data_IF_280725849098
#
_entry.id   IF_280725849098
#
_cell.length_a   1.000
_cell.length_b   1.000
_cell.length_c   1.000
_cell.angle_alpha   90.00
_cell.angle_beta   90.00
_cell.angle_gamma   90.00
#
_symmetry.space_group_name_H-M   'P 1'
#
loop_
_entity.id
_entity.type
_entity.pdbx_description
1 polymer ?
#
# COMPACT_ATOMS: atom_id res chain seq x y z
N UNK A 1 -8.40 -1.26 25.54
CA UNK A 1 -9.51 -1.93 24.47
C UNK A 1 -8.54 -3.27 23.56
N UNK A 2 -8.90 -4.14 23.46
CA UNK A 2 -8.38 -5.04 22.47
C UNK A 2 -9.03 -4.89 21.37
N UNK A 3 -9.08 -4.76 20.09
CA UNK A 3 -9.32 -4.62 19.18
C UNK A 3 -10.07 -5.73 18.97
N UNK A 4 -10.98 -6.71 18.75
CA UNK A 4 -11.70 -7.86 18.41
C UNK A 4 -11.21 -7.76 16.28
N UNK A 5 -10.44 -8.93 16.57
CA UNK A 5 -9.91 -9.14 15.36
C UNK A 5 -11.57 -9.72 14.40
N UNK A 6 -11.96 -8.87 13.84
CA UNK A 6 -13.23 -9.73 12.68
C UNK A 6 -12.40 -10.65 12.22
N UNK A 7 -13.24 -11.91 11.73
CA UNK A 7 -12.49 -12.64 10.75
C UNK A 7 -12.77 -11.65 9.40
N UNK A 8 -11.80 -12.41 8.51
CA UNK A 8 -11.69 -11.98 6.92
C UNK A 8 -11.29 -13.31 5.88
N UNK A 9 -11.58 -13.45 5.09
CA UNK A 9 -11.52 -14.10 4.19
C UNK A 9 -11.49 -13.60 3.21
N UNK A 10 -10.86 -14.40 2.18
CA UNK A 10 -10.70 -13.80 0.46
C UNK A 10 -11.48 -14.89 -0.36
N UNK A 11 -12.19 -13.78 -1.13
CA UNK A 11 -13.07 -14.37 -2.39
C UNK A 11 -12.45 -14.12 -3.70
N UNK A 12 -11.90 -15.47 -4.44
CA UNK A 12 -11.40 -14.87 -5.99
C UNK A 12 -12.86 -15.12 -6.66
N UNK A 13 -12.98 -14.14 -7.78
CA UNK A 13 -13.74 -13.81 -8.94
C UNK A 13 -12.82 -13.56 -10.28
N UNK A 14 -13.51 -14.18 -11.51
CA UNK A 14 -13.00 -14.12 -12.49
C UNK A 14 -13.56 -12.81 -12.89
N UNK A 15 -12.59 -12.24 -13.85
CA UNK A 15 -13.19 -10.82 -14.80
C UNK A 15 -13.55 -11.14 -15.88
N UNK A 16 -14.24 -10.59 -16.26
CA UNK A 16 -14.85 -10.68 -18.03
C UNK A 16 -14.17 -9.15 -18.81
N UNK A 17 -13.01 -9.50 -19.37
CA UNK A 17 -12.90 -8.33 -20.41
C UNK A 17 -12.96 -8.48 -21.51
N UNK A 18 -12.94 -7.51 -22.09
CA UNK A 18 -12.64 -7.57 -23.89
C UNK A 18 -11.31 -6.58 -24.20
N UNK A 19 -10.71 -6.88 -25.55
CA UNK A 19 -9.63 -6.28 -25.84
C UNK A 19 -9.47 -4.70 -25.62
N UNK A 20 -10.76 -3.92 -25.63
CA UNK A 20 -10.30 -2.46 -24.86
C UNK A 20 -9.97 -2.49 -23.26
N UNK A 21 -11.34 -2.80 -22.94
CA UNK A 21 -10.91 -2.61 -20.95
C UNK A 21 -9.54 -3.95 -20.46
N UNK A 22 -8.71 -4.81 -21.46
CA UNK A 22 -7.60 -5.38 -21.00
C UNK A 22 -6.28 -4.31 -21.29
N UNK A 23 -6.55 -3.72 -22.12
CA UNK A 23 -5.58 -2.57 -22.74
C UNK A 23 -5.59 -1.33 -21.69
N UNK A 24 -6.37 -1.19 -21.06
CA UNK A 24 -6.99 -0.30 -20.52
C UNK A 24 -6.58 0.15 -19.12
N UNK A 25 -6.83 -1.60 -18.86
CA UNK A 25 -5.76 -2.60 -17.50
C UNK A 25 -5.05 -2.45 -17.28
N UNK A 26 -3.74 -2.74 -18.16
CA UNK A 26 -2.88 -3.20 -19.26
C UNK A 26 -2.30 -1.78 -18.78
N UNK A 27 -2.54 -0.52 -19.08
CA UNK A 27 -2.11 0.74 -19.27
C UNK A 27 -2.29 1.44 -17.58
N UNK A 28 -3.18 1.11 -16.55
CA UNK A 28 -3.42 1.25 -15.65
C UNK A 28 -2.64 0.38 -14.37
N UNK A 29 -1.70 -0.66 -14.54
CA UNK A 29 -1.11 -1.30 -14.20
C UNK A 29 0.89 -0.76 -14.51
N UNK A 30 0.97 -0.36 -15.46
CA UNK A 30 2.25 -0.09 -16.10
C UNK A 30 2.26 1.58 -15.04
N UNK A 31 1.14 2.82 -15.05
CA UNK A 31 0.71 3.61 -14.75
C UNK A 31 1.41 3.52 -12.86
N UNK A 32 0.66 2.57 -12.74
CA UNK A 32 0.91 2.25 -11.15
C UNK A 32 1.97 1.58 -10.71
N UNK A 33 3.04 0.54 -11.50
CA UNK A 33 4.07 0.17 -11.35
C UNK A 33 5.12 1.74 -11.43
N UNK A 34 4.37 2.87 -12.46
CA UNK A 34 5.78 4.03 -12.45
C UNK A 34 5.50 4.56 -11.40
N UNK A 35 4.45 4.82 -10.82
CA UNK A 35 4.26 5.97 -9.54
C UNK A 35 4.89 4.84 -8.11
N UNK A 36 4.18 3.49 -8.25
CA UNK A 36 5.26 2.93 -7.19
C UNK A 36 6.82 2.98 -7.03
N UNK A 37 7.47 2.68 -8.38
CA UNK A 37 8.85 2.78 -8.18
C UNK A 37 9.47 4.53 -8.25
N UNK A 38 8.46 5.22 -8.19
CA UNK A 38 8.60 7.26 -8.06
C UNK A 38 8.44 7.03 -6.50
N UNK A 39 7.77 5.97 -5.75
CA UNK A 39 7.38 6.90 -4.18
C UNK A 39 8.53 5.90 -3.78
N UNK A 40 9.17 4.93 -4.01
CA UNK A 40 10.11 4.15 -3.58
C UNK A 40 11.34 4.45 -3.24
N UNK A 41 11.56 5.40 -5.17
CA UNK A 41 12.83 6.02 -4.89
C UNK A 41 12.84 6.98 -4.19
N UNK A 42 11.87 8.56 -4.49
CA UNK A 42 11.88 9.10 -3.42
C UNK A 42 12.01 8.99 -1.75
N UNK A 43 11.62 8.06 -1.24
CA UNK A 43 11.45 7.28 0.38
C UNK A 43 12.84 6.85 0.31
N UNK A 44 13.43 6.04 -0.39
CA UNK A 44 14.99 5.33 -0.25
C UNK A 44 16.01 6.68 -0.37
N UNK A 45 15.36 7.72 -0.65
CA UNK A 45 16.72 9.16 -0.97
C UNK A 45 16.13 10.04 0.71
N UNK A 46 15.11 9.79 0.45
CA UNK A 46 14.67 9.90 2.58
C UNK A 46 15.13 9.55 3.56
N UNK A 47 14.82 8.36 3.16
CA UNK A 47 15.99 7.42 4.32
C UNK A 47 17.20 7.70 4.31
N UNK A 48 17.93 7.66 2.94
CA UNK A 48 19.41 8.44 3.38
C UNK A 48 19.92 9.09 3.67
N UNK A 49 19.30 10.62 3.48
CA UNK A 49 19.39 11.82 4.21
C UNK A 49 19.16 11.78 5.56
N UNK A 50 18.20 10.98 6.44
CA UNK A 50 18.04 10.93 7.72
C UNK A 50 18.89 9.51 8.14
N UNK A 51 19.74 8.71 7.56
CA UNK A 51 20.62 8.38 8.14
C UNK A 51 21.94 8.86 7.97
N UNK A 52 22.64 9.88 7.46
CA UNK A 52 23.32 11.00 7.16
C UNK A 52 22.92 11.72 8.82
N UNK A 53 21.40 11.97 9.08
CA UNK A 53 21.83 12.95 9.98
C UNK A 53 22.56 12.50 11.66
N UNK A 54 23.03 13.65 12.35
CA UNK A 54 23.89 13.03 13.66
C UNK A 54 22.74 12.73 14.48
N UNK A 55 22.11 14.06 14.40
CA UNK A 55 21.22 13.64 15.72
C UNK A 55 20.05 12.22 15.65
N UNK A 56 19.50 11.97 14.47
CA UNK A 56 19.00 10.76 14.27
C UNK A 56 19.73 9.47 15.04
N UNK A 57 21.64 9.09 14.53
CA UNK A 57 22.63 8.79 15.03
C UNK A 57 22.61 8.70 16.34
N UNK A 58 23.02 9.61 16.76
CA UNK A 58 23.08 9.93 18.18
C UNK A 58 21.87 9.14 19.12
N UNK A 59 20.63 9.60 18.56
CA UNK A 59 19.06 8.84 19.67
C UNK A 59 19.20 7.64 19.08
N UNK A 60 19.50 7.17 18.28
CA UNK A 60 19.70 5.78 17.93
C UNK A 60 20.82 5.23 19.26
N UNK A 61 22.10 5.35 18.71
CA UNK A 61 22.46 5.09 19.94
C UNK A 61 22.22 5.02 21.63
N UNK A 62 22.40 6.55 21.68
CA UNK A 62 21.81 6.34 23.22
C UNK A 62 20.63 5.42 23.21
N UNK A 63 19.93 5.09 22.52
CA UNK A 63 18.23 4.56 23.01
C UNK A 63 18.96 2.79 22.65
N UNK A 64 19.73 2.24 22.39
CA UNK A 64 20.79 1.17 22.25
C UNK A 64 21.44 0.84 23.72
N UNK A 65 21.57 2.19 24.22
CA UNK A 65 22.31 2.17 26.09
C UNK A 65 21.09 2.00 26.71
N UNK A 66 20.27 2.70 26.48
CA UNK A 66 19.08 2.87 27.49
C UNK A 66 18.08 1.08 27.60
N UNK A 67 18.50 0.67 25.99
CA UNK A 67 17.64 -0.73 25.88
C UNK A 67 18.67 -1.80 26.98
N UNK A 68 19.84 -1.94 26.82
CA UNK A 68 21.17 -2.36 27.61
C UNK A 68 20.83 -2.10 29.09
N UNK A 69 20.58 -0.82 29.58
CA UNK A 69 20.34 -0.21 30.67
C UNK A 69 19.01 -0.92 32.03
N UNK A 70 18.25 -1.01 30.66
CA UNK A 70 16.70 -1.85 31.32
C UNK A 70 15.70 -0.14 31.45
N UNK A 71 16.41 1.04 30.78
CA UNK A 71 15.50 2.13 31.07
C UNK A 71 14.83 2.71 30.64
N UNK A 72 13.43 2.09 30.89
CA UNK A 72 12.34 2.19 30.09
C UNK A 72 11.62 3.66 29.64
N UNK A 73 12.21 4.21 30.81
CA UNK A 73 11.73 5.95 30.45
C UNK A 73 12.42 6.73 29.59
N UNK A 74 13.61 6.60 29.77
CA UNK A 74 14.62 6.91 28.49
C UNK A 74 14.49 6.47 26.77
N UNK A 75 14.12 4.62 26.74
CA UNK A 75 13.71 4.24 25.62
C UNK A 75 12.54 4.94 24.80
N UNK A 76 11.92 5.30 26.12
CA UNK A 76 10.26 5.95 25.28
C UNK A 76 10.59 7.45 24.77
N UNK A 77 11.56 8.06 26.06
CA UNK A 77 11.93 9.32 25.16
C UNK A 77 12.59 9.38 24.00
N UNK A 78 13.68 8.21 23.72
CA UNK A 78 14.28 8.04 22.26
C UNK A 78 13.68 7.88 21.49
N UNK A 79 12.40 7.01 21.57
CA UNK A 79 11.69 6.27 20.94
C UNK A 79 10.54 7.75 20.18
N UNK A 80 10.46 8.37 20.93
CA UNK A 80 9.54 9.90 20.35
C UNK A 80 10.03 11.14 19.77
N UNK A 81 11.79 10.94 20.14
CA UNK A 81 12.87 11.67 19.38
C UNK A 81 12.59 11.20 18.20
N UNK A 82 12.89 9.88 17.68
CA UNK A 82 13.04 8.78 16.69
C UNK A 82 12.19 9.63 15.76
N UNK A 83 10.62 9.22 16.06
CA UNK A 83 9.40 9.56 15.63
C UNK A 83 9.37 11.34 14.64
N UNK A 84 9.96 12.37 15.94
CA UNK A 84 10.31 13.47 15.64
C UNK A 84 11.07 13.94 14.46
N UNK A 85 11.95 13.30 13.98
CA UNK A 85 13.04 13.38 13.47
C UNK A 85 12.61 12.99 11.70
N UNK A 86 11.98 11.54 12.34
CA UNK A 86 11.88 11.10 10.83
C UNK A 86 10.60 11.44 10.33
N UNK A 87 9.84 12.19 10.77
CA UNK A 87 8.68 13.53 10.54
C UNK A 87 9.26 13.90 9.52
N UNK A 88 10.04 14.99 9.99
CA UNK A 88 11.05 15.84 9.36
C UNK A 88 11.35 15.78 8.18
N UNK A 89 11.89 14.47 8.06
CA UNK A 89 12.48 13.50 6.43
C UNK A 89 11.48 13.21 5.73
N UNK A 90 10.12 13.50 6.09
CA UNK A 90 9.44 13.29 5.45
C UNK A 90 8.81 11.20 5.37
N UNK A 91 9.74 10.69 6.38
CA UNK A 91 9.74 9.02 6.90
C UNK A 91 8.63 8.56 7.83
N UNK A 92 7.01 8.95 6.89
CA UNK A 92 5.87 8.49 7.30
C UNK A 92 4.46 7.93 6.37
N UNK A 93 3.87 7.17 6.70
CA UNK A 93 2.78 7.16 5.34
C UNK A 93 2.49 7.92 4.81
N UNK A 94 2.06 9.05 5.46
CA UNK A 94 1.34 9.84 5.06
C UNK A 94 2.17 11.00 4.78
N UNK A 95 2.88 11.11 4.69
CA UNK A 95 4.40 11.93 3.51
C UNK A 95 4.47 10.85 2.10
N UNK A 96 4.39 10.10 2.48
CA UNK A 96 4.45 8.99 0.74
C UNK A 96 2.88 9.26 0.17
N UNK A 97 1.91 9.42 1.27
CA UNK A 97 0.66 9.47 0.51
C UNK A 97 0.53 10.89 0.09
N UNK A 98 1.19 12.13 0.38
CA UNK A 98 0.99 13.35 0.08
C UNK A 98 1.80 13.55 -1.41
N UNK A 99 2.86 12.92 -1.22
CA UNK A 99 3.62 13.17 -2.28
C UNK A 99 3.38 12.14 -3.67
N UNK A 100 2.57 10.96 -3.47
CA UNK A 100 1.81 10.20 -4.42
C UNK A 100 0.71 10.85 -4.90
N UNK A 101 -0.24 11.86 -4.29
CA UNK A 101 -1.09 12.60 -4.67
C UNK A 101 -0.57 13.64 -5.68
N UNK A 102 0.15 14.32 -5.68
CA UNK A 102 1.06 15.13 -6.69
C UNK A 102 1.41 14.56 -7.87
N UNK A 103 1.74 13.09 -7.66
CA UNK A 103 2.23 12.70 -8.64
C UNK A 103 1.42 12.17 -9.51
N UNK A 104 0.22 11.45 -8.81
CA UNK A 104 -0.61 10.96 -9.41
C UNK A 104 -1.34 12.08 -10.49
N UNK A 105 -1.68 13.13 -10.22
CA UNK A 105 -2.65 14.20 -11.12
C UNK A 105 -2.40 13.78 -12.13
N UNK A 106 -1.10 14.20 -12.97
CA UNK A 106 -1.20 13.26 -14.46
C UNK A 106 -2.01 11.95 -14.39
N UNK A 107 -2.17 11.64 -13.98
CA UNK A 107 -2.82 10.40 -14.22
C UNK A 107 -4.06 9.89 -13.42
N UNK A 108 -4.70 11.08 -12.91
CA UNK A 108 -5.98 11.08 -12.37
C UNK A 108 -7.40 10.15 -13.42
N UNK A 109 -6.84 10.31 -14.61
CA UNK A 109 -7.98 9.30 -15.60
C UNK A 109 -7.86 7.75 -15.26
N UNK A 110 -7.15 7.28 -15.29
CA UNK A 110 -6.39 6.02 -14.46
C UNK A 110 -6.22 5.82 -13.51
N UNK A 111 -5.76 6.18 -12.55
CA UNK A 111 -4.76 5.80 -10.63
C UNK A 111 -6.47 6.82 -10.28
N UNK A 112 -7.18 6.89 -9.39
CA UNK A 112 -8.14 7.17 -8.61
C UNK A 112 -6.77 7.33 -7.38
N UNK A 113 -7.47 8.41 -6.23
CA UNK A 113 -6.49 9.04 -5.59
C UNK A 113 -6.75 8.04 -3.97
N UNK A 114 -7.31 6.54 -4.09
CA UNK A 114 -7.77 5.87 -2.78
C UNK A 114 -6.49 5.04 -3.24
N UNK A 115 -6.29 4.16 -4.46
CA UNK A 115 -5.60 3.52 -5.48
C UNK A 115 -4.28 3.72 -5.35
N UNK A 116 -3.88 5.12 -5.55
CA UNK A 116 -2.59 5.55 -5.35
C UNK A 116 -1.98 5.80 -3.88
N UNK A 117 -3.13 5.95 -2.93
CA UNK A 117 -2.90 5.98 -1.46
C UNK A 117 -2.19 4.53 -1.26
N UNK A 118 -2.84 3.78 -1.60
CA UNK A 118 -2.62 2.02 -1.33
C UNK A 118 -1.48 1.61 -2.30
N UNK A 119 -0.86 2.20 -3.26
CA UNK A 119 0.48 1.92 -3.89
C UNK A 119 1.90 2.41 -2.90
N UNK A 120 1.49 3.61 -1.93
CA UNK A 120 1.83 3.85 -1.43
C UNK A 120 2.25 3.72 0.28
N UNK A 121 1.33 3.33 0.46
CA UNK A 121 1.03 2.35 1.82
C UNK A 121 1.95 1.51 1.26
N UNK A 122 2.00 0.13 0.30
CA UNK A 122 2.73 -0.64 0.02
C UNK A 122 4.23 -0.75 0.19
N UNK A 123 4.66 0.56 -0.31
CA UNK A 123 5.99 1.13 -0.64
C UNK A 123 6.65 2.01 1.17
N UNK A 124 5.48 1.94 1.68
CA UNK A 124 5.65 2.17 3.17
C UNK A 124 5.99 1.11 4.00
N UNK A 125 5.11 0.16 3.59
CA UNK A 125 5.42 -1.28 4.38
C UNK A 125 6.51 -2.34 4.13
N UNK A 126 7.37 -1.88 2.81
CA UNK A 126 8.75 -2.15 2.65
C UNK A 126 9.71 -1.93 3.17
N UNK A 127 9.56 0.07 3.01
CA UNK A 127 10.42 1.06 3.70
C UNK A 127 10.88 0.77 5.36
N UNK A 128 9.25 1.20 5.80
CA UNK A 128 9.46 0.87 7.05
C UNK A 128 9.89 -0.41 7.90
N UNK A 129 9.97 -1.60 7.14
CA UNK A 129 10.74 -2.54 7.50
C UNK A 129 12.06 -2.33 7.34
N UNK A 130 12.98 -1.63 6.23
CA UNK A 130 14.12 -1.41 6.49
C UNK A 130 14.04 -0.34 7.89
N UNK A 131 13.34 0.64 8.02
CA UNK A 131 13.71 1.57 9.08
C UNK A 131 13.69 0.59 10.32
N UNK A 132 12.88 -0.20 10.60
CA UNK A 132 13.45 -0.40 11.90
C UNK A 132 13.65 -2.14 11.99
N UNK A 133 14.79 -2.07 10.65
CA UNK A 133 16.07 -3.10 11.27
C UNK A 133 15.27 -4.77 10.92
N UNK A 134 13.83 -4.69 10.21
CA UNK A 134 13.33 -5.92 10.29
C UNK A 134 13.58 -6.65 8.21
N UNK A 135 14.14 -5.92 7.66
CA UNK A 135 14.42 -5.90 6.21
C UNK A 135 15.75 -5.71 5.68
N UNK A 136 16.03 -6.36 4.75
CA UNK A 136 17.37 -6.24 4.30
C UNK A 136 17.64 -5.20 3.12
N UNK A 137 16.94 -5.12 1.91
CA UNK A 137 16.61 -4.45 1.08
C UNK A 137 14.82 -4.54 0.42
N UNK A 138 14.77 -3.00 -0.06
CA UNK A 138 13.81 -2.92 -1.06
C UNK A 138 14.01 -3.04 -2.50
N UNK A 139 13.38 -3.42 -3.28
CA UNK A 139 13.51 -3.52 -4.72
C UNK A 139 12.38 -3.04 -5.75
N UNK A 140 13.04 -2.32 -6.45
CA UNK A 140 11.83 -1.37 -7.59
C UNK A 140 11.33 -2.91 -8.73
N UNK A 141 10.47 -2.09 -8.94
CA UNK A 141 9.58 -3.09 -9.37
C UNK A 141 10.00 -3.37 -11.25
N UNK A 142 10.24 -4.46 -12.00
CA UNK A 142 10.32 -4.19 -13.29
C UNK A 142 9.59 -4.35 -13.68
N UNK A 143 9.94 -3.80 -15.29
CA UNK A 143 8.14 -4.09 -16.16
C UNK A 143 7.83 -5.09 -16.30
N UNK A 144 6.38 -4.61 -15.94
CA UNK A 144 5.23 -5.81 -15.61
C UNK A 144 5.11 -6.44 -14.51
N UNK A 145 6.07 -6.27 -13.39
CA UNK A 145 6.43 -7.37 -12.04
C UNK A 145 5.44 -6.75 -11.26
N UNK A 146 4.25 -5.48 -11.57
CA UNK A 146 3.33 -5.03 -10.78
C UNK A 146 2.33 -5.99 -11.02
N UNK A 147 1.94 -6.86 -10.24
CA UNK A 147 1.09 -8.41 -10.53
C UNK A 147 -0.48 -7.89 -10.08
N UNK A 148 -0.55 -6.85 -9.09
CA UNK A 148 -1.56 -6.43 -8.10
C UNK A 148 -1.72 -5.12 -7.97
N UNK A 149 -3.16 -4.53 -7.85
CA UNK A 149 -3.65 -3.25 -7.71
C UNK A 149 -4.25 -3.07 -6.28
N UNK A 150 -4.78 -2.75 -5.45
CA UNK A 150 -5.40 -2.66 -4.63
C UNK A 150 -6.48 -1.73 -4.32
N UNK A 151 -7.87 -2.08 -4.09
CA UNK A 151 -8.32 -0.31 -3.53
C UNK A 151 -8.38 0.04 -1.80
N UNK A 152 -8.88 0.58 -1.45
CA UNK A 152 -8.95 1.35 -0.22
C UNK A 152 -9.71 0.54 0.72
N UNK A 153 -10.98 0.62 0.02
CA UNK A 153 -12.19 0.41 0.89
C UNK A 153 -13.25 0.09 -0.22
N UNK A 154 -14.41 -0.86 -0.58
CA UNK A 154 -15.30 -0.94 -1.55
C UNK A 154 -16.25 0.11 -1.30
N UNK A 155 -15.94 1.18 -0.58
CA UNK A 155 -16.93 2.48 -0.67
C UNK A 155 -16.50 3.25 -1.64
N UNK A 156 -15.11 3.81 -1.91
CA UNK A 156 -14.56 4.57 -3.27
C UNK A 156 -12.98 3.88 -4.04
N UNK A 157 -12.75 4.57 -5.12
CA UNK A 157 -12.20 3.71 -5.74
C UNK A 157 -12.38 2.97 -6.72
N UNK A 158 -12.14 1.51 -6.30
CA UNK A 158 -12.26 0.31 -6.78
C UNK A 158 -14.09 0.02 -6.10
N UNK A 159 -14.10 -0.71 -6.62
CA UNK A 159 -15.68 -1.27 -6.37
C UNK A 159 -16.29 -2.33 -6.63
N UNK A 160 -16.53 -3.49 -5.82
CA UNK A 160 -17.40 -4.34 -6.19
C UNK A 160 -18.84 -4.23 -5.76
N UNK A 161 -19.49 -4.29 -6.97
CA UNK A 161 -21.27 -3.92 -7.20
C UNK A 161 -22.29 -5.11 -7.47
N UNK A 162 -21.72 -6.61 -6.69
CA UNK A 162 -21.99 -8.02 -6.88
C UNK A 162 -22.17 -8.43 -7.99
N UNK A 163 -22.55 -7.89 -8.83
CA UNK A 163 -22.43 -8.85 -10.40
C UNK A 163 -20.63 -8.40 -11.46
N UNK A 164 -20.65 -7.01 -11.07
CA UNK A 164 -19.46 -5.86 -11.34
C UNK A 164 -18.41 -5.36 -10.57
N UNK A 165 -17.13 -5.35 -10.97
CA UNK A 165 -16.26 -4.32 -10.59
C UNK A 165 -16.15 -3.19 -11.38
N UNK A 166 -16.38 -1.92 -10.39
CA UNK A 166 -16.44 -0.96 -10.93
C UNK A 166 -15.01 0.25 -10.64
N UNK A 167 -14.43 0.73 -11.56
CA UNK A 167 -13.14 1.39 -10.77
C UNK A 167 -12.98 2.48 -11.87
N UNK A 168 -13.05 3.73 -11.49
CA UNK A 168 -12.58 5.21 -12.34
C UNK A 168 -12.96 5.06 -13.90
N UNK A 169 -14.46 4.40 -13.87
CA UNK A 169 -15.13 4.79 -15.20
C UNK A 169 -15.14 3.63 -15.95
N UNK A 170 -14.24 2.49 -15.69
CA UNK A 170 -14.32 0.82 -16.17
C UNK A 170 -15.12 0.10 -15.53
N UNK A 171 -15.88 -0.79 -16.11
CA UNK A 171 -16.88 -1.24 -15.54
C UNK A 171 -16.43 -2.72 -16.19
N UNK A 172 -16.44 -3.57 -15.09
CA UNK A 172 -16.24 -5.45 -15.88
C UNK A 172 -16.57 -6.45 -14.69
N UNK A 173 -17.52 -7.03 -15.88
CA UNK A 173 -18.19 -7.99 -15.13
C UNK A 173 -17.74 -9.04 -14.52
N UNK A 174 -18.33 -9.69 -13.79
CA UNK A 174 -17.29 -10.53 -12.77
C UNK A 174 -18.17 -11.82 -12.87
N UNK A 175 -17.11 -13.04 -13.43
CA UNK A 175 -17.68 -14.39 -13.42
C UNK A 175 -17.87 -15.03 -11.75
N UNK A 176 -18.93 -15.60 -11.75
CA UNK A 176 -18.81 -16.78 -10.03
C UNK A 176 -19.29 -18.50 -10.82
N UNK A 177 -18.63 -19.36 -10.33
CA UNK A 177 -18.73 -20.72 -10.44
C UNK A 177 -20.09 -20.82 -10.15
N UNK A 178 -21.50 -21.54 -10.67
CA UNK A 178 -22.62 -21.51 -10.89
C UNK A 178 -22.62 -22.59 -9.35
N UNK A 179 -21.66 -23.50 -8.99
CA UNK A 179 -21.53 -24.79 -7.96
C UNK A 179 -20.80 -24.26 -6.70
N UNK A 180 -20.35 -22.85 -6.60
CA UNK A 180 -19.47 -21.74 -5.58
C UNK A 180 -20.55 -21.64 -4.66
N UNK A 181 -21.11 -22.54 -3.99
CA UNK A 181 -21.85 -21.94 -3.08
C UNK A 181 -21.45 -20.77 -1.78
N UNK A 182 -20.19 -21.40 -1.62
CA UNK A 182 -19.60 -20.40 -0.54
C UNK A 182 -19.59 -19.05 -0.84
N UNK A 183 -18.70 -18.97 -2.37
CA UNK A 183 -18.69 -17.38 -2.75
C UNK A 183 -20.19 -16.94 -2.84
N UNK A 184 -21.27 -17.47 -3.22
CA UNK A 184 -22.37 -17.09 -3.31
C UNK A 184 -22.64 -16.31 -1.71
N UNK A 185 -22.73 -17.61 -0.95
CA UNK A 185 -23.41 -17.52 0.48
C UNK A 185 -22.60 -16.23 1.18
N UNK A 186 -21.46 -15.83 0.85
CA UNK A 186 -20.23 -15.25 1.55
C UNK A 186 -20.39 -13.66 0.62
N UNK A 187 -20.74 -13.46 -0.40
CA UNK A 187 -21.03 -12.25 -0.92
C UNK A 187 -22.52 -12.04 -0.63
N UNK A 188 -23.18 -12.91 -0.21
CA UNK A 188 -24.30 -12.43 0.12
C UNK A 188 -24.63 -11.65 1.81
N UNK A 189 -24.52 -12.38 2.67
CA UNK A 189 -23.98 -12.40 3.87
C UNK A 189 -22.79 -11.75 4.51
N UNK A 190 -21.99 -11.52 3.50
CA UNK A 190 -20.86 -10.37 4.56
C UNK A 190 -20.13 -9.53 3.75
N UNK A 191 -20.35 -8.56 4.10
CA UNK A 191 -19.46 -7.15 3.34
C UNK A 191 -18.18 -6.68 2.89
N UNK A 192 -18.48 -6.58 1.76
CA UNK A 192 -16.89 -6.47 0.70
C UNK A 192 -15.98 -5.19 1.62
N UNK A 193 -15.01 -5.71 2.36
CA UNK A 193 -13.75 -4.66 2.31
C UNK A 193 -13.16 -3.71 1.66
N UNK A 194 -12.42 -4.40 0.48
CA UNK A 194 -12.01 -3.63 -0.36
C UNK A 194 -11.96 -4.77 -1.47
N UNK A 195 -11.36 -4.58 -2.82
CA UNK A 195 -11.12 -5.13 -3.79
C UNK A 195 -9.79 -4.98 -4.20
N UNK A 196 -8.63 -6.05 -4.82
CA UNK A 196 -7.90 -6.22 -5.69
C UNK A 196 -7.70 -6.92 -7.02
N UNK A 197 -7.17 -6.11 -7.95
CA UNK A 197 -7.22 -6.84 -9.08
C UNK A 197 -6.01 -7.14 -9.90
N UNK A 198 -5.25 -8.61 -9.47
CA UNK A 198 -4.70 -9.56 -9.94
C UNK A 198 -4.57 -9.85 -11.58
N UNK A 199 -3.49 -9.61 -11.56
CA UNK A 199 -2.86 -10.04 -12.93
C UNK A 199 -2.26 -11.67 -12.64
N UNK A 200 -2.95 -12.50 -13.36
CA UNK A 200 -2.45 -13.85 -13.46
C UNK A 200 -1.55 -14.23 -14.91
N UNK A 201 -0.21 -14.58 -14.49
CA UNK A 201 0.52 -15.12 -15.77
C UNK A 201 -0.30 -16.50 -16.61
#
# INVERSE_FOLDING_TARGET
>A
MAKSKTASFVVELGLVTHQNEQAVLDKRFKIAEKLYNKVLYHAQTQLTELYKNHRYQDVLAERRLSIKANDKNRVTACNKELQTIQKTFGMTEYALHAYIGRMREAYKKHIDSFTAQKIASTVWTSVSSLLYGKGKKVRFKKFGQLESLEGKSNATGMRFKGDRLEWNGLILPVTMRANDLFVQESLSLHRVKYCRIVRKA
#
